data_IF_262418249921
#
_entry.id   IF_262418249921
#
_cell.length_a   1.000
_cell.length_b   1.000
_cell.length_c   1.000
_cell.angle_alpha   90.00
_cell.angle_beta   90.00
_cell.angle_gamma   90.00
#
_symmetry.space_group_name_H-M   'P 1'
#
loop_
_entity.id
_entity.type
_entity.pdbx_description
1 polymer ?
#
# COMPACT_ATOMS: atom_id res chain seq x y z
N UNK A 1 14.93 -10.50 12.03
CA UNK A 1 16.13 -9.00 11.88
C UNK A 1 14.30 -8.44 12.01
N UNK A 2 14.61 -7.26 12.76
CA UNK A 2 13.24 -6.25 12.38
C UNK A 2 13.07 -5.28 11.92
N UNK A 3 12.62 -4.71 11.04
CA UNK A 3 12.50 -3.03 10.60
C UNK A 3 12.54 -2.23 11.55
N UNK A 4 13.51 -0.90 11.60
CA UNK A 4 13.51 0.00 12.81
C UNK A 4 13.70 1.45 12.22
N UNK A 5 13.63 0.97 10.86
CA UNK A 5 13.10 3.01 10.23
C UNK A 5 13.55 2.59 8.60
N UNK A 6 13.86 3.57 8.00
CA UNK A 6 14.57 3.95 6.84
C UNK A 6 15.30 5.11 6.55
N UNK A 7 16.35 5.08 6.34
CA UNK A 7 17.74 6.28 6.21
C UNK A 7 18.24 6.06 4.81
N UNK A 8 17.05 7.55 4.02
CA UNK A 8 17.67 7.59 2.48
C UNK A 8 17.00 6.31 2.11
N UNK A 9 18.33 5.83 1.24
CA UNK A 9 18.04 4.48 0.47
C UNK A 9 18.26 2.99 1.04
N UNK A 10 18.64 3.31 2.23
CA UNK A 10 18.91 2.41 3.35
C UNK A 10 17.69 1.79 3.94
N UNK A 11 17.79 0.13 4.18
CA UNK A 11 16.69 -0.01 5.31
C UNK A 11 17.38 -0.65 6.16
N UNK A 12 17.22 -0.17 7.61
CA UNK A 12 18.07 -0.25 8.92
C UNK A 12 17.02 -1.53 9.81
N UNK A 13 17.30 -2.35 9.86
CA UNK A 13 16.90 -3.68 10.83
C UNK A 13 18.04 -3.95 12.21
N UNK A 14 16.89 -3.85 13.09
CA UNK A 14 17.76 -4.16 14.52
C UNK A 14 17.31 -5.84 14.98
N UNK A 15 18.41 -6.41 15.55
CA UNK A 15 17.85 -7.36 16.54
C UNK A 15 16.80 -7.66 16.82
N UNK A 16 16.45 -9.21 16.64
CA UNK A 16 14.65 -8.98 17.10
C UNK A 16 14.55 -9.14 18.62
N UNK A 17 16.03 -9.91 19.14
CA UNK A 17 15.72 -10.16 20.53
C UNK A 17 15.96 -8.45 21.42
N UNK A 18 16.47 -7.55 20.78
CA UNK A 18 16.53 -6.25 21.56
C UNK A 18 15.12 -5.35 21.48
N UNK A 19 14.16 -5.79 20.51
CA UNK A 19 12.96 -5.24 20.12
C UNK A 19 11.89 -6.12 20.85
N UNK A 20 12.24 -7.79 21.67
CA UNK A 20 11.04 -8.07 22.33
C UNK A 20 10.51 -9.23 21.51
N UNK A 21 10.99 -9.78 20.61
CA UNK A 21 10.39 -10.42 19.23
C UNK A 21 10.60 -11.60 19.47
N UNK A 22 12.03 -11.96 19.81
CA UNK A 22 12.35 -13.64 19.74
C UNK A 22 13.03 -13.04 20.65
N UNK A 23 13.07 -14.41 21.71
CA UNK A 23 13.92 -14.84 22.99
C UNK A 23 15.64 -15.60 22.16
N UNK A 24 16.59 -14.84 22.15
CA UNK A 24 17.85 -15.71 21.47
C UNK A 24 18.74 -16.60 22.89
N UNK A 25 18.79 -17.44 22.19
CA UNK A 25 19.12 -18.29 23.20
C UNK A 25 20.98 -17.91 23.79
N UNK A 26 21.35 -17.36 22.91
CA UNK A 26 22.71 -16.82 22.82
C UNK A 26 22.55 -15.66 23.30
N UNK A 27 21.28 -14.63 23.51
CA UNK A 27 21.46 -13.35 24.07
C UNK A 27 21.85 -12.18 22.82
N UNK A 28 22.08 -11.17 23.20
CA UNK A 28 22.70 -10.13 22.70
C UNK A 28 24.16 -9.84 22.42
N UNK A 29 24.59 -10.48 23.59
CA UNK A 29 26.02 -9.72 23.58
C UNK A 29 26.78 -10.55 22.64
N UNK A 30 26.38 -11.66 22.39
CA UNK A 30 27.38 -12.47 21.13
C UNK A 30 26.90 -11.63 20.07
N UNK A 31 25.91 -10.90 19.53
CA UNK A 31 25.56 -10.20 18.15
C UNK A 31 26.52 -8.98 18.18
N UNK A 32 26.63 -8.30 19.17
CA UNK A 32 26.92 -6.39 19.44
C UNK A 32 27.13 -6.38 21.09
N UNK A 33 28.41 -5.48 20.84
CA UNK A 33 28.88 -5.24 22.15
C UNK A 33 28.03 -3.67 22.58
N UNK A 34 26.93 -3.45 22.13
CA UNK A 34 26.02 -2.56 22.87
C UNK A 34 25.18 -2.96 22.78
N UNK A 35 24.32 -2.54 24.26
CA UNK A 35 23.04 -2.73 24.32
C UNK A 35 21.81 -2.20 23.56
N UNK A 36 22.50 -1.93 22.58
CA UNK A 36 21.53 -1.39 21.28
C UNK A 36 21.09 -2.29 20.03
N UNK A 37 21.93 -3.53 20.61
CA UNK A 37 21.53 -4.89 19.80
C UNK A 37 22.83 -4.47 18.11
N UNK A 38 22.54 -5.66 17.30
CA UNK A 38 22.80 -5.36 16.38
C UNK A 38 22.62 -5.03 15.51
N UNK A 39 22.98 -4.20 14.53
CA UNK A 39 22.27 -3.08 13.34
C UNK A 39 22.53 -3.66 12.40
N UNK A 40 21.42 -4.05 11.21
CA UNK A 40 22.32 -3.99 9.60
C UNK A 40 21.49 -3.28 8.95
N UNK A 41 21.96 -2.59 7.74
CA UNK A 41 21.63 -1.51 6.89
C UNK A 41 21.37 -2.63 5.83
N UNK A 42 20.39 -2.39 5.04
CA UNK A 42 20.23 -2.98 3.35
C UNK A 42 20.27 -1.79 2.51
N UNK A 43 20.62 -1.91 1.86
CA UNK A 43 20.44 -1.01 0.01
C UNK A 43 19.47 -1.94 -0.41
N UNK A 44 18.02 -1.07 -1.06
CA UNK A 44 17.05 -1.08 -1.65
C UNK A 44 17.56 -1.86 -2.77
N UNK A 45 18.82 -1.44 -3.47
CA UNK A 45 19.12 -2.29 -4.77
C UNK A 45 19.33 -3.85 -4.67
N UNK A 46 19.73 -4.11 -3.37
CA UNK A 46 20.25 -5.37 -3.44
C UNK A 46 19.19 -6.14 -3.26
N UNK A 47 18.05 -6.21 -3.27
CA UNK A 47 17.11 -6.81 -3.31
C UNK A 47 15.55 -6.21 -3.64
N UNK A 48 15.21 -5.55 -4.68
CA UNK A 48 13.96 -4.61 -4.74
C UNK A 48 13.15 -5.13 -4.16
N UNK A 49 12.69 -6.59 -4.31
CA UNK A 49 11.76 -7.60 -3.88
C UNK A 49 11.08 -7.35 -2.78
N UNK A 50 12.32 -7.18 -1.76
CA UNK A 50 12.73 -7.82 -0.54
C UNK A 50 12.80 -6.34 0.52
N UNK A 51 13.58 -5.58 -0.04
CA UNK A 51 13.97 -4.02 0.54
C UNK A 51 12.97 -3.18 0.07
N UNK A 52 11.98 -2.63 -0.29
CA UNK A 52 11.46 -1.83 -0.67
C UNK A 52 11.20 -0.64 0.59
N UNK A 53 10.77 0.91 -0.27
CA UNK A 53 10.74 1.88 0.82
C UNK A 53 9.18 2.41 0.04
N UNK A 54 7.94 2.19 1.02
CA UNK A 54 8.20 1.91 2.41
C UNK A 54 8.25 0.14 2.75
N UNK A 55 8.90 0.10 3.85
CA UNK A 55 9.13 -1.30 3.84
C UNK A 55 7.73 -1.98 4.16
N UNK A 56 8.03 -3.70 3.73
CA UNK A 56 6.93 -4.24 3.78
C UNK A 56 6.48 -4.50 4.92
N UNK A 57 5.01 -3.97 5.42
CA UNK A 57 4.47 -4.66 6.20
C UNK A 57 5.10 -3.59 7.77
N UNK A 58 5.33 -2.30 7.22
CA UNK A 58 5.41 -1.40 8.02
C UNK A 58 3.75 -0.99 8.43
N UNK A 59 4.12 0.37 9.07
CA UNK A 59 2.84 0.99 9.12
C UNK A 59 2.32 1.51 8.06
N UNK A 60 2.82 2.45 7.24
CA UNK A 60 3.41 3.20 6.21
C UNK A 60 2.67 2.58 5.25
N UNK A 61 3.22 1.58 4.84
CA UNK A 61 2.91 0.28 3.79
C UNK A 61 1.81 -0.20 4.01
N UNK A 62 0.94 -0.50 5.14
CA UNK A 62 -0.06 -0.90 5.53
C UNK A 62 -0.79 -0.18 4.88
N UNK A 63 -1.06 1.10 5.60
CA UNK A 63 -1.88 1.92 5.04
C UNK A 63 -2.05 2.58 3.91
N UNK A 64 -1.25 2.66 3.25
CA UNK A 64 -1.06 2.65 1.55
C UNK A 64 -1.58 1.30 1.04
N UNK A 65 -1.12 0.12 1.14
CA UNK A 65 -1.55 -1.14 0.93
C UNK A 65 -3.08 -1.32 1.04
N UNK A 66 -3.84 -0.64 2.39
CA UNK A 66 -4.83 -0.97 2.53
C UNK A 66 -6.11 0.08 1.32
N UNK A 67 -4.89 0.91 1.27
CA UNK A 67 -6.16 2.38 -0.20
C UNK A 67 -6.20 1.34 -1.45
N UNK A 68 -5.39 0.31 -1.40
CA UNK A 68 -5.43 -0.33 -3.12
C UNK A 68 -6.57 -1.14 -3.38
N UNK A 69 -7.20 -1.55 -1.72
CA UNK A 69 -8.54 -2.16 -1.69
C UNK A 69 -9.71 -1.25 -2.35
N UNK A 70 -9.77 -0.10 -1.80
CA UNK A 70 -10.67 0.66 -2.20
C UNK A 70 -10.48 0.97 -4.03
N UNK A 71 -9.19 0.97 -4.68
CA UNK A 71 -9.17 1.27 -6.26
C UNK A 71 -9.63 0.20 -6.94
N UNK A 72 -9.56 -1.32 -6.59
CA UNK A 72 -9.84 -2.68 -6.55
C UNK A 72 -11.98 -2.70 -6.54
N UNK A 73 -12.14 -1.86 -5.35
CA UNK A 73 -13.55 -1.99 -5.43
C UNK A 73 -14.00 -0.92 -6.93
N UNK A 74 -13.62 0.19 -6.90
CA UNK A 74 -13.88 1.27 -7.79
C UNK A 74 -13.78 0.55 -9.30
N UNK A 75 -12.94 -0.37 -9.81
CA UNK A 75 -12.57 -1.17 -10.82
C UNK A 75 -13.80 -2.04 -11.26
N UNK A 76 -13.59 -3.15 -9.89
CA UNK A 76 -14.91 -3.85 -10.20
C UNK A 76 -16.40 -3.25 -10.20
N UNK A 77 -16.81 -1.88 -9.58
CA UNK A 77 -17.79 -1.10 -9.70
C UNK A 77 -18.18 -0.79 -11.46
N UNK A 78 -16.94 -0.06 -11.94
CA UNK A 78 -16.76 0.00 -13.60
C UNK A 78 -17.16 -1.55 -14.25
N UNK A 79 -16.81 -2.61 -14.35
CA UNK A 79 -16.95 -3.78 -14.46
C UNK A 79 -18.08 -4.09 -14.49
N UNK A 80 -18.55 -4.69 -13.31
CA UNK A 80 -19.63 -5.26 -13.13
C UNK A 80 -21.35 -4.04 -13.46
N UNK A 81 -21.23 -3.33 -12.52
CA UNK A 81 -22.25 -2.27 -12.96
C UNK A 81 -22.05 -1.05 -14.02
N UNK A 82 -20.72 -0.91 -14.18
CA UNK A 82 -21.09 0.14 -15.41
C UNK A 82 -20.69 -0.90 -17.20
N UNK A 83 -20.59 -1.92 -16.58
CA UNK A 83 -21.17 -2.73 -18.00
C UNK A 83 -20.03 -2.78 -18.80
N UNK A 84 -18.17 -2.69 -18.00
CA UNK A 84 -16.92 -2.46 -19.20
C UNK A 84 -17.29 -3.64 -19.36
N UNK A 85 -17.08 -4.28 -18.47
CA UNK A 85 -16.25 -6.24 -19.44
C UNK A 85 -17.72 -6.78 -20.22
N UNK A 86 -18.83 -6.02 -20.16
CA UNK A 86 -20.04 -6.44 -21.14
C UNK A 86 -20.27 -5.36 -22.25
N UNK A 87 -19.17 -4.68 -22.72
CA UNK A 87 -18.57 -3.83 -24.07
C UNK A 87 -18.82 -4.75 -25.56
N UNK A 88 -19.90 -4.59 -25.90
CA UNK A 88 -19.57 -5.71 -27.29
C UNK A 88 -19.32 -4.18 -28.58
N UNK A 89 -18.47 -3.75 -28.38
CA UNK A 89 -17.84 -2.81 -29.62
C UNK A 89 -16.61 -3.19 -30.17
N UNK A 90 -16.52 -3.31 -31.49
CA UNK A 90 -15.50 -3.46 -32.20
C UNK A 90 -13.93 -2.19 -32.11
N UNK A 91 -13.06 -2.61 -31.83
CA UNK A 91 -12.28 -1.80 -31.95
C UNK A 91 -11.74 -1.08 -30.43
N UNK A 92 -10.56 -1.26 -29.98
CA UNK A 92 -9.88 -0.22 -28.74
C UNK A 92 -10.13 0.87 -28.71
N UNK A 93 -10.09 2.17 -29.33
CA UNK A 93 -10.82 3.39 -29.35
C UNK A 93 -12.52 3.44 -29.12
N UNK A 94 -13.04 2.91 -29.39
CA UNK A 94 -14.18 3.00 -29.42
C UNK A 94 -14.09 2.57 -27.46
N UNK A 95 -13.85 1.25 -27.32
CA UNK A 95 -13.70 0.21 -25.99
C UNK A 95 -12.75 1.62 -24.76
N UNK A 96 -12.03 2.53 -24.97
CA UNK A 96 -11.61 3.26 -24.50
C UNK A 96 -12.35 4.27 -24.22
N UNK A 97 -12.99 5.14 -24.76
CA UNK A 97 -14.00 6.17 -25.00
C UNK A 97 -15.12 5.36 -24.06
N UNK A 98 -15.20 4.19 -23.87
CA UNK A 98 -16.54 3.76 -23.01
C UNK A 98 -16.07 3.46 -21.91
N UNK A 99 -14.81 2.83 -21.18
CA UNK A 99 -14.11 3.20 -20.23
C UNK A 99 -13.89 4.51 -19.68
N UNK A 100 -13.74 5.83 -20.33
CA UNK A 100 -13.10 6.55 -19.97
C UNK A 100 -15.15 7.14 -19.61
N UNK A 101 -15.60 7.21 -20.22
CA UNK A 101 -17.45 7.98 -20.01
C UNK A 101 -17.97 7.05 -18.56
N UNK A 102 -17.25 5.73 -18.34
CA UNK A 102 -17.67 5.55 -17.11
C UNK A 102 -17.40 5.78 -15.83
N UNK A 103 -16.01 6.25 -15.86
CA UNK A 103 -14.97 6.58 -14.89
C UNK A 103 -15.24 7.93 -14.66
N UNK A 104 -15.65 9.11 -16.01
CA UNK A 104 -16.49 10.38 -15.94
C UNK A 104 -17.49 10.19 -15.12
N UNK A 105 -18.90 9.30 -15.47
CA UNK A 105 -19.97 9.37 -14.90
C UNK A 105 -19.63 8.91 -13.08
N UNK A 106 -18.80 7.31 -13.20
CA UNK A 106 -18.37 7.19 -11.50
C UNK A 106 -18.05 8.24 -10.43
N UNK A 107 -16.91 9.56 -11.04
CA UNK A 107 -16.62 10.42 -10.27
C UNK A 107 -17.63 11.45 -10.30
N UNK A 108 -18.73 11.98 -11.37
CA UNK A 108 -19.44 12.90 -11.18
C UNK A 108 -20.35 12.62 -9.92
N UNK A 109 -20.67 10.92 -10.19
CA UNK A 109 -22.21 10.28 -8.91
C UNK A 109 -21.35 10.23 -7.85
N UNK A 110 -19.89 10.62 -7.41
CA UNK A 110 -19.40 10.30 -6.38
C UNK A 110 -19.24 11.85 -5.93
N UNK A 111 -19.06 12.91 -6.56
CA UNK A 111 -19.36 14.12 -6.22
C UNK A 111 -20.52 14.91 -5.95
N UNK A 112 -21.29 14.33 -6.91
CA UNK A 112 -23.15 14.56 -6.41
C UNK A 112 -23.69 13.75 -4.95
N UNK A 113 -23.18 12.56 -4.65
CA UNK A 113 -23.43 11.95 -3.65
C UNK A 113 -22.44 12.77 -1.87
N UNK A 114 -21.07 13.17 -2.40
CA UNK A 114 -21.01 13.95 -1.31
C UNK A 114 -21.44 15.36 -1.26
N UNK A 115 -21.69 16.00 -1.98
CA UNK A 115 -22.17 17.05 -1.68
C UNK A 115 -23.77 16.97 -0.98
N UNK A 116 -24.59 16.21 -1.34
CA UNK A 116 -25.63 15.64 -0.98
C UNK A 116 -25.63 14.69 0.50
N UNK A 117 -24.52 14.52 0.76
CA UNK A 117 -24.06 13.98 2.81
C UNK A 117 -23.75 15.08 3.28
N UNK A 118 -23.18 16.34 2.64
CA UNK A 118 -22.62 17.35 3.21
C UNK A 118 -23.97 18.30 3.97
N UNK A 119 -24.89 18.48 2.57
CA UNK A 119 -25.71 19.26 3.03
C UNK A 119 -26.71 18.53 3.95
N UNK A 120 -26.93 17.22 4.29
CA UNK A 120 -27.67 16.74 5.40
C UNK A 120 -26.86 16.91 6.68
N UNK A 121 -25.12 17.04 6.43
CA UNK A 121 -24.75 17.56 8.00
C UNK A 121 -24.59 18.14 9.06
N UNK A 122 -25.50 19.59 7.76
CA UNK A 122 -25.14 20.89 8.21
C UNK A 122 -26.72 21.16 8.76
N UNK A 123 -27.56 20.53 7.48
CA UNK A 123 -29.45 20.64 8.27
C UNK A 123 -29.75 19.94 9.13
#
# INVERSE_FOLDING_TARGET
MTYWGAEGDCLKFLCPHVTGRVDCPLGMAVCSASNYGMVVKMHIDEEVRRYAIPHRGSRTWKTLYDEQTTVERCFARLKEWMTLDGVHVRGVEKVRAHAYINAVVLMASALAMHRVNRIKQVS
#
